data_IF_442677259919
#
_entry.id   IF_442677259919
#
_cell.length_a   1.000
_cell.length_b   1.000
_cell.length_c   1.000
_cell.angle_alpha   90.00
_cell.angle_beta   90.00
_cell.angle_gamma   90.00
#
_symmetry.space_group_name_H-M   'P 1'
#
loop_
_entity.id
_entity.type
_entity.pdbx_description
1 polymer ?
#
# COMPACT_ATOMS: atom_id res chain seq x y z
N UNK A 1 5.13 8.84 13.81
CA UNK A 1 3.49 8.42 14.51
C UNK A 1 2.10 9.14 14.81
N UNK A 2 2.17 10.09 15.71
CA UNK A 2 0.92 10.72 16.08
C UNK A 2 -0.35 10.77 14.67
N UNK A 3 -0.06 11.03 13.52
CA UNK A 3 -0.73 11.15 12.39
C UNK A 3 -1.72 9.67 11.82
N UNK A 4 -1.26 8.69 12.25
CA UNK A 4 -1.56 7.12 12.38
C UNK A 4 -2.65 7.16 13.32
N UNK A 5 -2.36 7.47 14.70
CA UNK A 5 -3.21 7.61 15.83
C UNK A 5 -4.93 8.41 15.51
N UNK A 6 -4.37 9.94 15.43
CA UNK A 6 -4.77 10.87 14.73
C UNK A 6 -6.50 10.13 13.86
N UNK A 7 -5.89 9.56 12.55
CA UNK A 7 -6.70 9.01 11.43
C UNK A 7 -7.46 7.87 12.09
N UNK A 8 -6.85 7.05 12.55
CA UNK A 8 -7.48 6.04 13.47
C UNK A 8 -8.26 6.15 14.15
N UNK A 9 -8.58 7.60 14.88
CA UNK A 9 -9.69 8.19 16.11
C UNK A 9 -10.54 8.29 14.75
N UNK A 10 -10.33 9.48 13.73
CA UNK A 10 -11.17 9.78 13.25
C UNK A 10 -12.18 8.48 12.40
N UNK A 11 -11.35 7.43 11.74
CA UNK A 11 -12.20 6.04 11.64
C UNK A 11 -13.05 5.17 12.04
N UNK A 12 -12.62 5.27 13.60
CA UNK A 12 -13.27 4.57 14.68
C UNK A 12 -14.70 5.69 15.06
N UNK A 13 -14.65 6.71 14.67
CA UNK A 13 -15.79 7.76 14.90
C UNK A 13 -16.49 7.08 14.20
N UNK A 14 -16.28 7.37 12.71
CA UNK A 14 -16.89 7.14 11.78
C UNK A 14 -17.81 5.76 11.92
N UNK A 15 -16.93 4.60 12.25
CA UNK A 15 -17.44 3.23 12.54
C UNK A 15 -18.54 3.30 14.05
N UNK A 16 -18.39 3.81 14.36
CA UNK A 16 -19.23 3.96 15.72
C UNK A 16 -20.46 4.81 15.28
N UNK A 17 -20.50 5.79 14.25
CA UNK A 17 -21.65 6.06 14.08
C UNK A 17 -22.29 4.81 13.06
N UNK A 18 -21.86 4.12 12.32
CA UNK A 18 -22.24 3.42 11.16
C UNK A 18 -22.95 2.02 11.77
N UNK A 19 -21.80 1.79 13.01
CA UNK A 19 -22.61 0.60 13.94
C UNK A 19 -24.03 1.06 14.54
N UNK A 20 -24.00 2.29 15.14
CA UNK A 20 -25.26 3.04 15.57
C UNK A 20 -26.70 2.73 14.60
N UNK A 21 -26.10 3.00 13.61
CA UNK A 21 -27.58 2.67 12.99
C UNK A 21 -27.61 2.01 12.81
N UNK A 22 -26.44 0.24 12.74
CA UNK A 22 -26.81 -1.15 12.31
C UNK A 22 -27.84 -1.47 13.27
N UNK A 23 -27.40 -1.13 14.79
CA UNK A 23 -28.08 -1.26 15.72
C UNK A 23 -29.84 -0.77 15.82
N UNK A 24 -30.10 0.03 15.17
CA UNK A 24 -31.10 0.49 14.50
C UNK A 24 -31.52 1.71 15.21
N UNK A 25 -30.72 2.46 15.98
CA UNK A 25 -30.69 3.79 17.10
C UNK A 25 -30.75 5.21 15.86
N UNK A 26 -31.00 4.41 14.33
CA UNK A 26 -31.11 5.89 13.75
C UNK A 26 -32.03 5.10 12.38
N UNK A 27 -33.32 5.16 12.29
CA UNK A 27 -33.76 4.78 11.85
C UNK A 27 -34.04 5.70 10.01
N UNK A 28 -33.77 4.83 9.31
CA UNK A 28 -33.50 5.87 8.06
C UNK A 28 -34.98 5.16 6.85
N UNK A 29 -35.81 6.10 6.43
CA UNK A 29 -36.71 5.88 6.03
C UNK A 29 -37.27 5.11 4.37
N UNK A 30 -35.62 5.10 3.64
CA UNK A 30 -35.95 4.72 2.40
C UNK A 30 -35.09 2.89 2.80
N UNK A 31 -35.80 2.17 2.45
CA UNK A 31 -35.05 0.66 2.67
C UNK A 31 -34.01 0.89 0.56
N UNK A 32 -33.97 1.16 0.14
CA UNK A 32 -32.81 1.53 -0.82
C UNK A 32 -31.67 1.76 0.13
N UNK A 33 -31.66 2.98 0.80
CA UNK A 33 -30.77 3.48 1.02
C UNK A 33 -30.30 2.69 2.27
N UNK A 34 -31.00 1.87 3.33
CA UNK A 34 -31.00 1.38 4.34
C UNK A 34 -29.80 -0.09 3.58
N UNK A 35 -30.39 -0.79 2.70
CA UNK A 35 -29.14 -2.14 2.35
C UNK A 35 -28.31 -1.57 2.01
N UNK A 36 -28.22 -0.43 0.76
CA UNK A 36 -27.02 0.31 0.76
C UNK A 36 -25.84 0.59 1.82
N UNK A 37 -26.28 1.18 2.85
CA UNK A 37 -25.69 1.56 3.95
C UNK A 37 -25.17 0.31 4.74
N UNK A 38 -26.22 -1.11 5.15
CA UNK A 38 -25.77 -1.77 5.72
C UNK A 38 -24.39 -2.86 5.12
N UNK A 39 -24.07 -2.74 4.19
CA UNK A 39 -23.35 -3.38 3.00
C UNK A 39 -21.82 -2.05 2.79
N UNK A 40 -22.00 -0.94 3.36
CA UNK A 40 -21.19 0.29 3.03
C UNK A 40 -19.71 -0.75 3.31
N UNK A 41 -19.09 -0.97 4.43
CA UNK A 41 -18.34 -1.05 5.13
C UNK A 41 -17.15 -2.56 3.90
N UNK A 42 -18.23 -3.18 3.60
CA UNK A 42 -17.93 -4.34 2.36
C UNK A 42 -17.35 -3.29 1.32
N UNK A 43 -18.27 -2.62 0.88
CA UNK A 43 -18.27 -1.91 -0.63
C UNK A 43 -16.81 -0.81 -0.40
N UNK A 44 -16.58 -0.38 0.64
CA UNK A 44 -14.91 0.41 1.18
C UNK A 44 -14.07 -0.23 1.25
N UNK A 45 -13.82 -1.68 1.71
CA UNK A 45 -12.82 -2.13 1.48
C UNK A 45 -12.90 -2.80 0.16
N UNK A 46 -13.69 -3.74 -0.20
CA UNK A 46 -13.19 -3.98 -1.74
C UNK A 46 -12.65 -2.68 -2.53
N UNK A 47 -13.26 -2.03 -2.51
CA UNK A 47 -12.98 -0.44 -3.40
C UNK A 47 -11.30 0.15 -3.13
N UNK A 48 -11.12 -0.12 -1.57
CA UNK A 48 -9.57 -0.03 -0.99
C UNK A 48 -8.79 -0.84 -1.45
N UNK A 49 -9.30 -2.27 -1.44
CA UNK A 49 -8.32 -3.35 -1.57
C UNK A 49 -7.93 -3.21 -3.15
N UNK A 50 -9.02 -3.11 -4.25
CA UNK A 50 -8.78 -2.86 -5.25
C UNK A 50 -7.63 -2.12 -5.89
N UNK A 51 -8.24 -0.85 -5.65
CA UNK A 51 -7.27 0.24 -5.69
C UNK A 51 -5.97 0.11 -5.28
N UNK A 52 -5.43 -0.37 -3.91
CA UNK A 52 -3.99 -0.79 -3.24
C UNK A 52 -3.50 -2.27 -4.74
N UNK A 53 -4.20 -2.78 -4.94
CA UNK A 53 -3.83 -3.89 -5.63
C UNK A 53 -3.25 -3.08 -6.81
N UNK A 54 -4.16 -2.32 -7.78
CA UNK A 54 -4.07 -1.60 -8.80
C UNK A 54 -2.57 -1.02 -8.38
N UNK A 55 -1.97 -0.01 -7.71
CA UNK A 55 -1.45 0.84 -7.69
C UNK A 55 -0.22 0.68 -7.07
N UNK A 56 0.19 -0.70 -6.71
CA UNK A 56 1.12 -1.58 -6.27
C UNK A 56 1.67 -2.53 -7.21
N UNK A 57 0.39 -3.12 -8.06
CA UNK A 57 1.26 -3.70 -9.61
C UNK A 57 1.05 -2.69 -10.78
N UNK A 58 0.74 -1.76 -10.59
CA UNK A 58 1.18 -0.32 -11.53
C UNK A 58 2.56 0.19 -11.16
N UNK A 59 3.49 0.04 -10.29
CA UNK A 59 4.34 0.50 -9.60
C UNK A 59 5.56 -0.84 -9.78
N UNK A 60 5.18 -2.17 -9.65
CA UNK A 60 6.25 -2.85 -9.49
C UNK A 60 6.43 -2.80 -11.22
N UNK A 61 4.97 -3.24 -12.33
CA UNK A 61 5.13 -2.91 -13.38
C UNK A 61 6.68 -1.90 -13.98
N UNK A 62 5.95 -0.60 -13.15
CA UNK A 62 7.34 0.53 -13.79
C UNK A 62 8.32 0.72 -13.15
N UNK A 63 8.74 -0.28 -12.20
CA UNK A 63 9.69 -0.61 -11.65
C UNK A 63 11.05 -1.13 -12.26
N UNK A 64 10.75 -2.27 -12.90
CA UNK A 64 11.57 -3.20 -13.57
C UNK A 64 12.01 -2.83 -14.84
N UNK A 65 11.90 -1.45 -15.52
CA UNK A 65 12.63 -1.57 -16.34
C UNK A 65 13.62 -0.45 -16.09
N UNK A 66 14.46 -0.25 -14.88
CA UNK A 66 15.68 0.56 -15.10
C UNK A 66 17.02 0.14 -15.21
N UNK A 67 16.94 -0.79 -17.17
CA UNK A 67 18.55 -1.44 -17.27
C UNK A 67 20.06 -0.81 -17.24
N UNK A 68 19.39 1.10 -17.15
CA UNK A 68 21.03 1.74 -16.90
C UNK A 68 21.33 2.15 -15.63
N UNK A 69 20.50 2.45 -14.54
CA UNK A 69 20.68 1.84 -13.11
C UNK A 69 21.33 0.27 -13.19
N UNK A 70 21.05 -0.91 -13.55
CA UNK A 70 21.51 -2.12 -13.42
C UNK A 70 23.06 -2.08 -13.83
N UNK A 71 23.31 -1.08 -15.29
CA UNK A 71 24.43 -1.38 -15.89
C UNK A 71 25.67 -0.53 -15.31
N UNK A 72 25.05 0.65 -14.94
CA UNK A 72 26.09 1.77 -14.03
C UNK A 72 26.56 0.78 -13.05
N UNK A 73 25.57 0.42 -12.37
CA UNK A 73 25.78 -0.66 -10.89
C UNK A 73 26.98 -1.54 -11.01
N UNK A 74 26.70 -2.93 -12.11
CA UNK A 74 27.60 -3.10 -12.25
C UNK A 74 29.12 -2.84 -12.90
N UNK A 75 29.14 -1.79 -13.29
CA UNK A 75 30.09 -1.13 -13.67
C UNK A 75 31.11 -0.60 -12.12
N UNK A 76 30.50 -0.40 -11.18
CA UNK A 76 31.13 -0.16 -9.91
C UNK A 76 31.33 -1.31 -9.31
N UNK A 77 30.50 -2.45 -9.48
CA UNK A 77 30.73 -3.27 -8.80
C UNK A 77 32.16 -4.29 -9.27
N UNK A 78 32.23 -4.25 -10.53
CA UNK A 78 33.53 -4.86 -11.67
C UNK A 78 34.62 -3.57 -11.57
N UNK A 79 34.43 -2.45 -10.88
CA UNK A 79 35.71 -1.87 -11.10
C UNK A 79 36.12 -1.72 -9.52
N UNK A 80 35.11 -2.13 -8.55
CA UNK A 80 35.44 -1.82 -7.08
C UNK A 80 36.02 -3.72 -6.45
N UNK A 81 35.69 -4.36 -7.72
CA UNK A 81 36.58 -5.73 -7.22
C UNK A 81 37.95 -6.02 -7.97
N UNK A 82 38.32 -4.81 -9.42
CA UNK A 82 39.68 -5.01 -9.59
C UNK A 82 40.50 -4.05 -8.68
N UNK A 83 39.66 -3.17 -8.08
CA UNK A 83 40.63 -2.45 -7.15
C UNK A 83 40.88 -3.28 -5.48
N UNK A 84 39.96 -4.60 -5.66
CA UNK A 84 40.67 -5.05 -4.37
C UNK A 84 41.15 -6.64 -4.99
N UNK A 85 41.34 -6.63 -6.08
CA UNK A 85 42.41 -7.65 -6.35
C UNK A 85 43.54 -7.23 -6.45
N UNK A 86 43.60 -5.98 -7.09
CA UNK A 86 44.59 -4.77 -6.83
C UNK A 86 45.90 -4.56 -5.35
N UNK A 87 44.44 -4.69 -4.47
CA UNK A 87 45.25 -4.70 -3.14
C UNK A 87 45.33 -6.18 -2.48
N UNK A 88 45.30 -7.27 -3.52
CA UNK A 88 45.94 -9.00 -3.37
C UNK A 88 44.33 -9.70 -2.88
N UNK A 89 43.22 -9.28 -2.64
CA UNK A 89 42.03 -9.89 -1.90
C UNK A 89 41.75 -10.00 -3.10
N UNK A 90 41.37 -11.44 -3.51
CA UNK A 90 40.62 -12.12 -4.67
C UNK A 90 39.05 -12.41 -3.78
N UNK A 91 38.13 -11.66 -4.71
CA UNK A 91 36.88 -11.69 -4.08
C UNK A 91 36.53 -12.67 -5.22
N UNK A 92 36.33 -14.46 -4.96
CA UNK A 92 35.28 -15.38 -5.86
C UNK A 92 33.92 -14.69 -5.93
N UNK A 93 32.97 -15.47 -6.97
CA UNK A 93 31.75 -15.00 -7.69
C UNK A 93 30.73 -15.41 -6.58
#
# INVERSE_FOLDING_TARGET
MRKIVEWLFVLSLIFAIWVSKLIGIISVQSECVSTILNWLPFHLLLIFGTVSVVIVLYRTFNFNDCPEASTELMKLVNEAKRDLAHRGLTVES
#
